data_IF_634254109275
#
_entry.id   IF_634254109275
#
_cell.length_a   1.000
_cell.length_b   1.000
_cell.length_c   1.000
_cell.angle_alpha   90.00
_cell.angle_beta   90.00
_cell.angle_gamma   90.00
#
_symmetry.space_group_name_H-M   'P 1'
#
loop_
_entity.id
_entity.type
_entity.pdbx_description
1 polymer ?
#
# COMPACT_ATOMS: atom_id res chain seq x y z
N UNK A 1 15.69 -7.71 -45.48
CA UNK A 1 13.99 -7.90 -45.65
C UNK A 1 13.70 -7.09 -44.14
N UNK A 2 13.66 -5.82 -43.79
CA UNK A 2 13.64 -5.13 -42.73
C UNK A 2 12.18 -6.02 -42.24
N UNK A 3 12.24 -6.52 -40.96
CA UNK A 3 10.33 -7.47 -40.75
C UNK A 3 10.09 -5.89 -39.74
N UNK A 4 8.92 -5.47 -40.33
CA UNK A 4 8.70 -4.02 -39.68
C UNK A 4 8.19 -5.28 -38.73
N UNK A 5 7.22 -4.54 -37.26
CA UNK A 5 6.95 -5.67 -36.24
C UNK A 5 7.78 -6.23 -35.38
N UNK A 6 8.80 -5.99 -35.12
CA UNK A 6 9.63 -6.81 -33.71
C UNK A 6 9.52 -6.06 -32.66
N UNK A 7 9.27 -4.60 -32.94
CA UNK A 7 9.33 -3.85 -31.52
C UNK A 7 7.46 -4.27 -31.08
N UNK A 8 7.01 -4.36 -31.49
CA UNK A 8 5.45 -4.83 -31.30
C UNK A 8 5.22 -6.10 -30.52
N UNK A 9 5.90 -6.97 -31.42
CA UNK A 9 6.35 -8.13 -30.51
C UNK A 9 6.67 -8.34 -29.60
N UNK A 10 8.08 -7.53 -29.22
CA UNK A 10 8.28 -7.53 -28.30
C UNK A 10 7.69 -6.36 -27.04
N UNK A 11 6.93 -5.51 -27.25
CA UNK A 11 5.44 -4.86 -26.70
C UNK A 11 4.84 -6.11 -26.12
N UNK A 12 4.09 -6.77 -26.74
CA UNK A 12 3.18 -7.67 -26.47
C UNK A 12 3.82 -9.11 -25.58
N UNK A 13 4.75 -9.26 -25.45
CA UNK A 13 5.26 -10.46 -24.67
C UNK A 13 5.81 -9.63 -23.20
N UNK A 14 6.27 -8.20 -23.37
CA UNK A 14 5.84 -7.75 -22.04
C UNK A 14 5.31 -6.96 -21.14
N UNK A 15 4.22 -6.89 -22.10
CA UNK A 15 2.84 -6.81 -21.33
C UNK A 15 1.82 -8.07 -20.62
N UNK A 16 2.28 -9.16 -21.60
CA UNK A 16 2.12 -10.49 -21.34
C UNK A 16 2.67 -11.02 -19.70
N UNK A 17 3.62 -10.51 -19.94
CA UNK A 17 4.44 -11.01 -18.35
C UNK A 17 4.19 -10.44 -17.32
N UNK A 18 3.86 -8.55 -17.50
CA UNK A 18 3.87 -7.29 -16.66
C UNK A 18 2.60 -7.40 -15.72
N UNK A 19 1.42 -7.78 -16.53
CA UNK A 19 -0.09 -7.41 -16.59
C UNK A 19 -0.27 -8.83 -15.07
N UNK A 20 -0.25 -10.14 -15.79
CA UNK A 20 0.11 -11.24 -14.34
C UNK A 20 1.04 -10.90 -13.27
N UNK A 21 2.08 -10.89 -13.19
CA UNK A 21 2.94 -10.17 -12.44
C UNK A 21 2.13 -9.28 -11.46
N UNK A 22 2.34 -8.23 -11.78
CA UNK A 22 1.38 -7.06 -11.25
C UNK A 22 -0.10 -7.55 -10.30
N UNK A 23 -1.14 -8.33 -10.98
CA UNK A 23 -2.25 -8.85 -10.61
C UNK A 23 -2.08 -9.89 -9.22
N UNK A 24 -1.08 -10.89 -9.44
CA UNK A 24 -0.45 -11.53 -8.28
C UNK A 24 0.05 -10.45 -6.87
N UNK A 25 0.56 -9.57 -7.58
CA UNK A 25 1.40 -8.80 -6.40
C UNK A 25 0.17 -8.55 -5.33
N UNK A 26 -0.95 -7.65 -6.32
CA UNK A 26 -2.02 -6.87 -5.94
C UNK A 26 -2.88 -7.98 -5.08
N UNK A 27 -2.96 -9.68 -5.62
CA UNK A 27 -3.91 -10.34 -4.93
C UNK A 27 -3.25 -11.14 -3.49
N UNK A 28 -1.87 -11.21 -3.58
CA UNK A 28 -1.52 -11.53 -2.37
C UNK A 28 -1.22 -10.64 -1.26
N UNK A 29 -1.06 -9.23 -2.01
CA UNK A 29 -1.44 -7.89 -0.79
C UNK A 29 -2.90 -7.92 -0.35
N UNK A 30 -3.80 -8.22 -0.97
CA UNK A 30 -5.16 -8.10 -0.59
C UNK A 30 -5.45 -9.25 0.39
N UNK A 31 -4.84 -10.56 0.21
CA UNK A 31 -5.64 -11.70 0.57
C UNK A 31 -4.64 -12.02 1.73
N UNK A 32 -3.08 -12.60 1.62
CA UNK A 32 -2.52 -13.10 2.41
C UNK A 32 -1.67 -11.98 3.32
N UNK A 33 -1.69 -10.49 3.41
CA UNK A 33 -1.04 -10.29 3.77
C UNK A 33 -1.86 -10.09 5.37
N UNK A 34 -1.04 -10.20 6.38
CA UNK A 34 -1.12 -10.08 8.08
C UNK A 34 -1.94 -8.30 8.29
N UNK A 35 -1.78 -7.57 8.29
CA UNK A 35 -2.78 -6.65 8.36
C UNK A 35 -4.02 -5.73 7.84
N UNK A 36 -4.59 -7.26 7.43
CA UNK A 36 -5.95 -6.87 6.86
C UNK A 36 -6.54 -6.64 7.83
N UNK A 37 -6.62 -7.12 9.10
CA UNK A 37 -7.64 -6.93 9.80
C UNK A 37 -7.36 -5.47 10.49
N UNK A 38 -6.54 -4.79 10.34
CA UNK A 38 -6.58 -3.26 10.93
C UNK A 38 -7.18 -2.35 10.85
N UNK A 39 -7.80 -1.62 10.97
CA UNK A 39 -8.71 -0.92 10.44
C UNK A 39 -7.83 0.45 10.05
N UNK A 40 -8.67 0.94 8.83
CA UNK A 40 -7.79 2.63 8.89
C UNK A 40 -8.51 2.86 7.40
N UNK A 41 -8.04 4.32 6.64
CA UNK A 41 -8.15 4.82 5.57
C UNK A 41 -8.31 4.16 3.81
N UNK A 42 -9.63 4.16 3.36
CA UNK A 42 -9.68 3.45 2.46
C UNK A 42 -8.51 3.19 1.88
N UNK A 43 -8.16 4.71 1.27
CA UNK A 43 -6.73 4.95 0.42
C UNK A 43 -5.45 4.40 0.82
N UNK A 44 -5.19 4.45 2.28
CA UNK A 44 -3.64 3.59 2.57
C UNK A 44 -3.87 1.92 2.51
N UNK A 45 -5.15 1.31 2.23
CA UNK A 45 -5.29 -0.01 1.33
C UNK A 45 -4.27 -0.18 0.45
N UNK A 46 -4.09 0.58 -0.39
CA UNK A 46 -4.00 0.11 -1.73
C UNK A 46 -2.65 1.09 -1.80
N UNK A 47 -2.51 2.23 -1.25
CA UNK A 47 -1.19 3.09 -1.59
C UNK A 47 -0.83 3.83 -0.48
N UNK A 48 0.51 4.18 -0.52
CA UNK A 48 1.28 5.32 0.39
C UNK A 48 0.72 6.57 0.26
N UNK A 49 -0.21 7.09 -0.98
CA UNK A 49 -1.29 8.68 -1.26
C UNK A 49 -1.39 9.23 0.23
N UNK A 50 -2.42 8.12 0.67
CA UNK A 50 -2.80 8.73 2.31
C UNK A 50 -1.67 9.18 3.14
N UNK A 51 -0.65 8.54 3.64
CA UNK A 51 0.21 9.74 3.98
C UNK A 51 1.27 10.45 3.45
N UNK A 52 1.25 9.90 2.00
CA UNK A 52 2.42 11.02 1.14
C UNK A 52 1.47 12.73 1.34
N UNK A 53 0.28 12.51 0.78
CA UNK A 53 -0.84 13.88 0.98
C UNK A 53 -0.60 14.26 2.19
N UNK A 54 -0.63 13.95 3.22
CA UNK A 54 -0.63 14.90 4.54
C UNK A 54 0.68 15.00 5.35
N UNK A 55 1.84 14.38 4.27
CA UNK A 55 3.17 14.77 5.10
C UNK A 55 3.44 15.99 3.96
N UNK A 56 2.94 15.44 2.48
CA UNK A 56 3.24 16.98 1.69
C UNK A 56 2.91 18.71 2.71
N UNK A 57 1.35 18.16 2.81
CA UNK A 57 0.99 18.97 3.62
C UNK A 57 1.18 19.55 5.25
N UNK A 58 2.28 18.89 5.61
CA UNK A 58 3.10 18.57 6.85
C UNK A 58 1.80 19.02 8.16
N UNK A 59 1.14 17.89 7.74
CA UNK A 59 0.03 17.95 8.92
C UNK A 59 -0.45 16.25 9.00
N UNK A 60 0.43 15.11 8.93
CA UNK A 60 0.75 14.15 8.89
C UNK A 60 0.35 13.46 10.41
N UNK A 61 0.98 14.47 11.44
CA UNK A 61 0.53 14.21 12.77
C UNK A 61 -0.59 14.40 13.28
N UNK A 62 -1.18 15.68 12.81
CA UNK A 62 -2.46 15.52 13.18
C UNK A 62 -3.53 14.66 12.35
N UNK A 63 -3.23 14.11 11.22
CA UNK A 63 -4.18 13.31 10.39
C UNK A 63 -4.22 11.85 11.07
N UNK A 64 -2.72 11.75 12.03
CA UNK A 64 -2.63 10.06 12.69
C UNK A 64 -2.93 10.47 13.79
N UNK A 65 -3.30 11.71 14.79
CA UNK A 65 -3.76 11.73 16.04
C UNK A 65 -5.66 11.80 15.71
N UNK A 66 -6.14 11.77 14.94
CA UNK A 66 -7.49 11.73 14.53
C UNK A 66 -7.96 10.43 14.23
N UNK A 67 -7.10 9.91 12.88
CA UNK A 67 -6.96 7.90 12.41
C UNK A 67 -6.68 7.54 13.89
N UNK A 68 -5.84 8.01 14.98
CA UNK A 68 -5.88 6.54 16.39
C UNK A 68 -6.99 7.11 16.93
N UNK A 69 -8.09 8.46 17.30
CA UNK A 69 -9.49 8.89 17.79
C UNK A 69 -10.52 8.11 16.94
N UNK A 70 -10.27 8.13 15.28
CA UNK A 70 -11.29 6.97 15.21
C UNK A 70 -11.33 5.59 14.77
N UNK A 71 -9.64 5.12 15.07
CA UNK A 71 -9.72 3.48 14.14
C UNK A 71 -8.92 2.78 15.22
N UNK A 72 -8.43 3.33 16.76
CA UNK A 72 -8.27 2.80 18.13
C UNK A 72 -6.57 2.98 18.26
N UNK A 73 -6.25 2.14 18.90
CA UNK A 73 -4.62 2.16 19.19
C UNK A 73 -4.17 1.85 18.29
N UNK A 74 -4.09 0.67 17.41
CA UNK A 74 -3.51 0.77 16.00
C UNK A 74 -4.43 0.33 14.65
N UNK A 75 -3.84 1.42 13.96
CA UNK A 75 -4.76 1.34 12.83
C UNK A 75 -3.64 1.41 11.62
N UNK A 76 -3.83 0.93 10.58
CA UNK A 76 -2.84 0.98 9.07
C UNK A 76 -3.78 2.53 8.41
N UNK A 77 -1.79 3.15 8.56
CA UNK A 77 -1.71 4.36 7.47
C UNK A 77 -1.37 4.31 6.27
N UNK A 78 -0.76 2.81 5.62
CA UNK A 78 -0.57 2.52 4.66
C UNK A 78 -0.34 1.23 4.23
N UNK A 79 -0.29 0.49 2.58
CA UNK A 79 -0.64 -1.35 2.49
C UNK A 79 0.13 -1.87 3.69
N UNK A 80 1.51 -1.35 4.19
CA UNK A 80 2.72 -2.22 4.54
C UNK A 80 3.04 -1.36 5.89
N UNK A 81 2.32 -0.79 6.27
CA UNK A 81 2.58 0.17 7.76
C UNK A 81 0.87 0.71 8.28
N UNK A 82 1.50 -0.07 9.51
CA UNK A 82 1.10 -0.10 11.15
C UNK A 82 1.25 0.83 11.73
N UNK A 83 0.29 1.63 12.56
CA UNK A 83 1.01 3.12 13.10
C UNK A 83 0.32 2.65 14.84
N UNK A 84 1.17 2.19 15.93
CA UNK A 84 0.75 1.99 17.01
C UNK A 84 0.78 2.91 17.78
N UNK A 85 -0.16 3.24 18.80
CA UNK A 85 -0.41 4.32 20.31
C UNK A 85 -0.39 3.42 21.37
N UNK A 86 0.88 2.19 21.60
CA UNK A 86 0.30 1.44 22.62
C UNK A 86 1.63 1.15 23.76
N UNK A 87 1.73 1.36 24.99
CA UNK A 87 3.37 0.96 25.16
C UNK A 87 3.67 -0.37 25.61
N UNK A 88 3.03 -1.35 25.03
CA UNK A 88 3.40 -2.60 24.48
C UNK A 88 4.13 -2.70 23.23
N UNK A 89 3.59 -1.99 22.49
CA UNK A 89 4.96 -1.88 21.39
C UNK A 89 6.13 -1.30 21.16
N UNK A 90 6.52 -0.62 22.29
CA UNK A 90 7.93 -0.48 22.32
C UNK A 90 8.84 -1.06 23.29
N UNK A 91 7.75 -2.13 23.86
CA UNK A 91 8.36 -3.30 24.45
C UNK A 91 8.67 -4.68 24.18
N UNK A 92 8.85 -5.00 22.78
CA UNK A 92 9.27 -5.93 21.82
C UNK A 92 10.25 -6.82 22.54
N UNK A 93 9.32 -8.04 22.91
CA UNK A 93 10.29 -8.83 23.36
C UNK A 93 11.45 -9.65 22.17
#
# INVERSE_FOLDING_TARGET
MEKPNSLFEIAVHTFSIIIPLTLITITYYLSLHPPKNYPGPFIAKFTDGYAGYHAVKKCLHLATYHDHLKYGPVFRQAPNRLIFNTPSALRSK
#
